data_IF_971506780206
#
_entry.id   IF_971506780206
#
_cell.length_a   1.000
_cell.length_b   1.000
_cell.length_c   1.000
_cell.angle_alpha   90.00
_cell.angle_beta   90.00
_cell.angle_gamma   90.00
#
_symmetry.space_group_name_H-M   'P 1'
#
loop_
_entity.id
_entity.type
_entity.pdbx_description
1 polymer ?
#
# COMPACT_ATOMS: atom_id res chain seq x y z
N UNK A 1 -38.87 51.29 43.36
CA UNK A 1 -37.68 51.33 44.32
C UNK A 1 -37.66 49.92 45.12
N UNK A 2 -36.53 49.41 45.39
CA UNK A 2 -35.65 49.10 44.88
C UNK A 2 -35.27 47.58 44.55
N UNK A 3 -35.07 46.05 44.12
CA UNK A 3 -33.01 46.52 44.40
C UNK A 3 -33.22 45.54 42.90
N UNK A 4 -32.01 45.29 42.37
CA UNK A 4 -31.40 44.41 41.06
C UNK A 4 -30.90 42.81 41.84
N UNK A 5 -30.72 41.94 40.93
CA UNK A 5 -29.88 40.94 40.56
C UNK A 5 -30.02 40.36 39.56
N UNK A 6 -28.19 40.58 39.13
CA UNK A 6 -27.86 40.05 37.68
C UNK A 6 -27.86 38.69 37.92
N UNK A 7 -28.65 37.76 36.83
CA UNK A 7 -28.06 36.50 36.62
C UNK A 7 -27.66 36.40 35.33
N UNK A 8 -26.61 35.85 34.90
CA UNK A 8 -25.98 35.57 33.45
C UNK A 8 -26.68 34.68 32.43
N UNK A 9 -26.89 35.06 31.53
CA UNK A 9 -27.53 33.77 30.37
C UNK A 9 -26.04 32.64 30.17
N UNK A 10 -26.64 31.70 30.04
CA UNK A 10 -26.42 30.43 29.80
C UNK A 10 -25.62 30.16 28.57
N UNK A 11 -24.18 30.16 28.80
CA UNK A 11 -23.64 29.76 27.65
C UNK A 11 -23.54 28.55 27.21
N UNK A 12 -24.13 27.70 26.52
CA UNK A 12 -24.41 26.15 26.05
C UNK A 12 -22.74 25.94 25.73
N UNK A 13 -21.96 25.28 26.27
CA UNK A 13 -20.49 24.65 26.64
C UNK A 13 -20.87 23.41 24.90
N UNK A 14 -19.90 23.85 24.05
CA UNK A 14 -20.79 23.40 22.72
C UNK A 14 -19.63 21.95 23.05
N UNK A 15 -18.91 21.68 24.07
CA UNK A 15 -17.05 20.64 24.12
C UNK A 15 -18.23 19.13 23.93
N UNK A 16 -19.38 18.80 23.77
CA UNK A 16 -20.02 17.92 23.98
C UNK A 16 -20.12 17.07 22.68
N UNK A 17 -19.92 17.28 21.91
CA UNK A 17 -19.64 16.23 20.50
C UNK A 17 -18.80 15.81 20.00
N UNK A 18 -17.36 16.08 20.10
CA UNK A 18 -16.25 15.91 19.44
C UNK A 18 -15.33 14.50 20.49
N UNK A 19 -16.28 13.55 20.78
CA UNK A 19 -15.72 12.20 21.48
C UNK A 19 -16.73 10.97 20.47
N UNK A 20 -16.49 11.15 19.45
CA UNK A 20 -17.19 9.69 18.47
C UNK A 20 -16.37 9.42 17.36
N UNK A 21 -14.83 9.96 17.08
CA UNK A 21 -14.24 9.44 16.32
C UNK A 21 -13.80 7.66 16.53
N UNK A 22 -14.58 7.32 16.18
CA UNK A 22 -14.22 5.34 17.03
C UNK A 22 -12.96 5.27 16.12
N UNK A 23 -12.04 5.31 17.34
CA UNK A 23 -10.21 4.69 16.87
C UNK A 23 -10.77 3.08 16.28
N UNK A 24 -11.39 2.43 15.06
CA UNK A 24 -10.62 1.51 14.60
C UNK A 24 -9.45 1.04 14.51
N UNK A 25 -9.05 0.16 14.32
CA UNK A 25 -7.84 -0.04 15.50
C UNK A 25 -6.93 -0.23 14.07
N UNK A 26 -6.13 0.57 13.10
CA UNK A 26 -5.61 0.21 11.83
C UNK A 26 -4.53 -0.97 12.34
N UNK A 27 -4.78 -2.20 12.21
CA UNK A 27 -3.44 -3.74 11.84
C UNK A 27 -2.76 -2.87 11.23
N UNK A 28 -1.24 -3.10 11.47
CA UNK A 28 -0.14 -2.36 11.48
C UNK A 28 0.83 -3.98 11.45
N UNK A 29 1.47 -4.48 9.74
CA UNK A 29 1.64 -5.54 9.73
C UNK A 29 3.62 -4.88 9.69
N UNK A 30 4.26 -5.55 9.75
CA UNK A 30 5.61 -5.53 9.97
C UNK A 30 6.71 -6.46 9.69
N UNK A 31 7.60 -6.09 9.55
CA UNK A 31 9.09 -7.06 9.55
C UNK A 31 10.28 -6.52 9.48
N UNK A 32 10.91 -6.99 10.02
CA UNK A 32 12.40 -6.78 10.22
C UNK A 32 13.20 -7.14 9.27
N UNK A 33 14.15 -6.53 8.49
CA UNK A 33 15.25 -6.29 8.09
C UNK A 33 16.45 -6.48 8.43
N UNK A 34 17.72 -7.49 8.14
CA UNK A 34 18.97 -7.35 8.49
C UNK A 34 19.96 -6.74 7.96
N UNK A 35 21.16 -6.52 7.63
CA UNK A 35 22.28 -5.43 6.18
C UNK A 35 22.02 -6.13 5.64
N UNK A 36 21.80 -7.47 5.09
CA UNK A 36 21.68 -8.45 3.82
C UNK A 36 20.35 -7.89 2.92
N UNK A 37 19.32 -7.43 3.78
CA UNK A 37 17.44 -7.23 3.40
C UNK A 37 17.11 -8.56 3.39
N UNK A 38 17.43 -9.89 4.66
CA UNK A 38 16.84 -11.45 5.01
C UNK A 38 15.89 -10.15 6.23
N UNK A 39 15.05 -10.78 6.11
CA UNK A 39 13.50 -10.99 6.73
C UNK A 39 14.09 -11.71 8.12
N UNK A 40 14.52 -10.97 9.38
CA UNK A 40 14.55 -11.67 10.87
C UNK A 40 13.49 -12.17 11.46
N UNK A 41 12.35 -11.26 11.39
CA UNK A 41 11.33 -11.49 12.19
C UNK A 41 9.99 -10.93 11.14
N UNK A 42 8.38 -11.27 12.17
CA UNK A 42 7.21 -10.75 11.60
C UNK A 42 6.45 -9.93 12.46
N UNK A 43 6.11 -8.97 12.59
CA UNK A 43 5.01 -8.45 13.52
C UNK A 43 3.85 -7.97 12.92
N UNK A 44 3.21 -7.48 13.92
CA UNK A 44 1.50 -7.71 14.29
C UNK A 44 0.69 -9.19 13.65
N UNK A 45 -0.59 -9.34 13.31
CA UNK A 45 -1.09 -10.40 12.56
C UNK A 45 -0.67 -10.74 11.26
N UNK A 46 0.56 -10.88 11.16
CA UNK A 46 1.18 -11.34 9.99
C UNK A 46 0.36 -12.41 8.98
N UNK A 47 0.31 -13.15 9.89
CA UNK A 47 -0.04 -14.61 9.68
C UNK A 47 -1.70 -15.08 9.51
N UNK A 48 -2.74 -14.47 10.23
CA UNK A 48 -4.28 -13.75 9.83
C UNK A 48 -3.80 -13.24 8.74
N UNK A 49 -3.47 -11.90 8.40
CA UNK A 49 -4.03 -11.10 7.20
C UNK A 49 -3.26 -11.71 5.82
N UNK A 50 -1.99 -12.59 5.79
CA UNK A 50 -1.72 -13.41 4.60
C UNK A 50 -2.40 -14.22 4.03
N UNK A 51 -3.42 -14.98 5.15
CA UNK A 51 -4.58 -16.18 4.76
C UNK A 51 -5.65 -14.76 4.26
N UNK A 52 -6.02 -14.17 5.20
CA UNK A 52 -6.92 -13.06 4.28
C UNK A 52 -7.04 -12.89 3.45
N UNK A 53 -5.80 -12.49 2.50
CA UNK A 53 -5.27 -11.90 1.22
C UNK A 53 -4.42 -13.25 0.02
N UNK A 54 -5.14 -14.52 0.65
CA UNK A 54 -4.81 -15.79 -0.52
C UNK A 54 -3.17 -16.11 -0.69
N UNK A 55 -2.47 -15.51 0.42
CA UNK A 55 -0.83 -15.49 0.58
C UNK A 55 -0.38 -16.39 1.41
N UNK A 56 -0.95 -18.12 1.92
CA UNK A 56 -1.07 -18.37 1.63
C UNK A 56 0.67 -19.08 2.31
N UNK A 57 1.14 -18.62 1.16
CA UNK A 57 2.78 -19.20 0.91
C UNK A 57 4.01 -18.12 1.17
N UNK A 58 3.44 -16.81 1.63
CA UNK A 58 4.05 -15.97 2.42
C UNK A 58 4.26 -16.11 3.94
N UNK A 59 3.52 -17.16 4.75
CA UNK A 59 3.26 -17.29 6.46
C UNK A 59 4.91 -16.95 6.91
N UNK A 60 4.84 -16.53 8.18
CA UNK A 60 5.51 -16.16 9.12
C UNK A 60 6.76 -16.87 8.95
N UNK A 61 6.42 -18.22 9.20
CA UNK A 61 7.65 -19.89 9.01
C UNK A 61 8.08 -19.75 7.43
N UNK A 62 7.89 -19.18 6.52
CA UNK A 62 8.27 -19.77 5.13
C UNK A 62 8.72 -18.09 4.76
N UNK A 63 9.06 -17.14 5.25
CA UNK A 63 9.40 -16.13 4.88
C UNK A 63 10.72 -16.10 5.87
N UNK A 64 11.11 -16.19 7.13
CA UNK A 64 11.72 -15.52 8.37
C UNK A 64 13.20 -16.11 7.57
N UNK A 65 14.12 -15.78 7.06
CA UNK A 65 16.06 -16.57 6.93
C UNK A 65 16.18 -15.53 5.15
N UNK A 66 14.55 -16.00 4.47
CA UNK A 66 14.98 -15.17 3.39
C UNK A 66 15.04 -13.62 2.69
N UNK A 67 15.33 -13.73 1.33
CA UNK A 67 15.59 -12.16 0.95
C UNK A 67 14.11 -11.49 0.65
N UNK A 68 14.04 -10.28 1.36
CA UNK A 68 12.98 -10.11 0.41
C UNK A 68 12.67 -9.92 -0.90
N UNK A 69 13.90 -9.71 -1.73
CA UNK A 69 13.64 -9.65 -3.12
C UNK A 69 12.94 -10.41 -3.87
N UNK A 70 13.58 -11.87 -3.01
CA UNK A 70 12.47 -13.00 -3.55
C UNK A 70 10.85 -13.13 -3.62
N UNK A 71 10.22 -12.16 -2.28
CA UNK A 71 8.70 -12.17 -2.38
C UNK A 71 8.42 -11.01 -3.31
N UNK A 72 9.07 -9.89 -3.89
CA UNK A 72 9.02 -8.66 -4.62
C UNK A 72 8.83 -9.11 -6.38
N UNK A 73 7.63 -8.68 -6.88
CA UNK A 73 6.98 -9.18 -8.43
C UNK A 73 7.80 -7.95 -8.93
N UNK A 74 8.57 -8.37 -10.30
CA UNK A 74 8.90 -7.19 -11.23
C UNK A 74 10.34 -6.46 -10.72
N UNK A 75 11.06 -6.11 -11.78
CA UNK A 75 12.52 -5.87 -11.20
C UNK A 75 12.84 -4.20 -10.83
N UNK A 76 11.62 -3.63 -11.91
CA UNK A 76 11.31 -1.75 -11.35
C UNK A 76 10.81 -1.94 -9.84
N UNK A 77 10.03 -2.93 -9.27
CA UNK A 77 9.69 -2.51 -7.93
C UNK A 77 10.45 -3.09 -7.40
N UNK A 78 11.60 -3.97 -7.75
CA UNK A 78 12.76 -4.56 -6.83
C UNK A 78 13.57 -3.55 -6.40
N UNK A 79 13.83 -3.09 -7.60
CA UNK A 79 14.98 -1.34 -7.60
C UNK A 79 14.08 -0.13 -6.85
N UNK A 80 12.86 -0.23 -7.10
CA UNK A 80 12.49 0.66 -6.48
C UNK A 80 12.45 0.63 -4.78
N UNK A 81 11.74 -0.23 -3.85
CA UNK A 81 12.48 -1.15 -2.95
C UNK A 81 13.89 -0.72 -2.32
N UNK A 82 14.76 -1.16 -2.84
CA UNK A 82 16.01 -1.68 -2.26
C UNK A 82 16.32 -0.14 -2.62
N UNK A 83 15.88 0.78 -3.04
CA UNK A 83 16.71 2.38 -3.57
C UNK A 83 15.63 2.97 -2.12
N UNK A 84 14.79 2.62 -1.30
CA UNK A 84 14.24 3.15 -0.27
C UNK A 84 14.90 2.35 0.69
N UNK A 85 15.31 1.18 0.79
CA UNK A 85 15.99 0.50 1.85
C UNK A 85 17.03 1.37 2.16
N UNK A 86 18.09 1.22 1.05
CA UNK A 86 19.17 1.91 0.74
C UNK A 86 19.05 3.43 1.72
N UNK A 87 18.35 4.06 0.94
CA UNK A 87 17.59 5.91 1.94
C UNK A 87 17.66 5.73 2.67
N UNK A 88 17.30 4.80 3.74
CA UNK A 88 16.72 4.66 4.98
C UNK A 88 18.14 4.66 5.50
N UNK A 89 18.51 3.71 5.23
CA UNK A 89 20.06 3.00 5.87
C UNK A 89 21.49 4.26 5.49
N UNK A 90 21.66 4.68 4.58
CA UNK A 90 22.48 5.88 4.28
C UNK A 90 22.42 7.00 5.18
N UNK A 91 20.63 7.64 5.42
CA UNK A 91 20.40 8.82 5.93
C UNK A 91 19.96 8.84 7.49
N UNK A 92 20.05 7.50 7.72
CA UNK A 92 19.37 7.01 9.05
C UNK A 92 17.94 8.10 9.15
N UNK A 93 17.56 8.32 8.36
CA UNK A 93 16.65 8.75 8.39
C UNK A 93 15.17 7.83 7.86
N UNK A 94 13.55 7.81 8.66
CA UNK A 94 12.77 7.09 8.70
C UNK A 94 12.32 7.91 7.09
N UNK A 95 11.60 6.61 6.18
CA UNK A 95 11.25 6.85 5.19
C UNK A 95 9.72 6.28 5.10
N UNK A 96 8.80 7.64 4.66
CA UNK A 96 6.88 7.14 4.45
C UNK A 96 6.84 7.45 2.80
N UNK A 97 6.08 6.00 2.09
CA UNK A 97 5.85 5.83 1.17
C UNK A 97 4.20 5.36 0.99
N UNK A 98 3.09 6.34 0.23
CA UNK A 98 2.19 5.94 0.03
C UNK A 98 1.58 4.91 -1.17
N UNK A 99 1.41 3.80 -0.88
CA UNK A 99 1.02 3.03 -2.61
C UNK A 99 -0.51 2.12 -2.31
N UNK A 100 -0.61 1.42 -3.54
CA UNK A 100 -1.24 0.91 -4.23
C UNK A 100 -1.79 -0.62 -3.83
N UNK A 101 -2.30 -0.52 -2.89
CA UNK A 101 -2.21 -2.43 -2.83
C UNK A 101 -3.97 -2.89 -2.73
N UNK A 102 -4.63 -2.80 -3.87
CA UNK A 102 -5.65 -3.16 -4.18
C UNK A 102 -5.96 -4.91 -4.10
N UNK A 103 -6.79 -5.11 -3.26
CA UNK A 103 -7.21 -6.55 -3.40
C UNK A 103 -8.45 -7.08 -4.80
N UNK A 104 -8.91 -7.74 -4.98
CA UNK A 104 -9.63 -8.01 -6.04
C UNK A 104 -10.91 -7.68 -6.03
N UNK A 105 -11.49 -6.99 -4.99
CA UNK A 105 -12.41 -6.41 -4.54
C UNK A 105 -12.54 -4.99 -3.96
N UNK A 106 -11.34 -4.53 -3.83
CA UNK A 106 -11.09 -3.01 -2.94
C UNK A 106 -9.89 -2.44 -3.58
N UNK A 107 -10.24 -1.21 -3.75
CA UNK A 107 -8.97 0.05 -3.80
C UNK A 107 -8.68 0.33 -2.66
N UNK A 108 -7.32 -0.36 -2.50
CA UNK A 108 -6.70 -0.20 -1.22
C UNK A 108 -5.33 1.35 -1.64
N UNK A 109 -5.24 2.20 -0.52
CA UNK A 109 -4.49 3.11 0.06
C UNK A 109 -3.94 2.59 1.22
N UNK A 110 -2.14 2.34 0.62
CA UNK A 110 -1.53 1.74 1.80
C UNK A 110 -0.60 2.93 2.64
N UNK A 111 0.49 2.94 3.37
CA UNK A 111 1.42 3.33 3.70
C UNK A 111 2.51 2.06 4.09
N UNK A 112 3.35 2.64 3.24
CA UNK A 112 4.74 1.88 3.65
C UNK A 112 5.71 2.86 4.96
N UNK A 113 5.96 2.70 6.04
CA UNK A 113 6.94 3.27 6.57
C UNK A 113 8.61 2.13 6.99
N UNK A 114 9.55 2.36 6.37
CA UNK A 114 10.87 2.39 6.67
C UNK A 114 11.65 3.19 7.75
N UNK A 115 11.78 2.39 8.89
CA UNK A 115 12.63 2.58 9.96
C UNK A 115 13.89 2.39 10.22
N UNK A 116 15.29 3.01 10.29
CA UNK A 116 16.17 2.22 10.36
C UNK A 116 16.46 2.25 11.98
N UNK A 117 16.66 1.30 11.96
CA UNK A 117 17.56 0.65 13.59
C UNK A 117 18.99 0.92 13.73
N UNK A 118 19.56 0.02 15.12
CA UNK A 118 20.57 -0.29 14.94
C UNK A 118 21.24 -1.15 14.29
N UNK A 119 22.45 -1.22 14.06
CA UNK A 119 23.29 -2.51 13.47
C UNK A 119 22.56 -2.52 11.67
N UNK A 120 22.95 -1.49 11.03
CA UNK A 120 21.44 -1.33 9.91
C UNK A 120 20.75 -2.25 9.66
N UNK A 121 20.04 -2.61 10.65
CA UNK A 121 18.59 -3.03 11.06
C UNK A 121 17.52 -1.68 10.10
N UNK A 122 16.56 -2.91 9.75
CA UNK A 122 15.14 -1.92 9.13
C UNK A 122 14.30 -2.42 9.49
N UNK A 123 13.64 -1.98 10.74
CA UNK A 123 11.82 -2.53 10.70
C UNK A 123 11.23 -1.22 9.52
N UNK A 124 10.26 -2.51 8.67
CA UNK A 124 9.42 -1.94 7.38
C UNK A 124 8.10 -2.27 8.13
N UNK A 125 7.05 -1.04 7.96
CA UNK A 125 5.82 -1.38 8.63
C UNK A 125 4.46 -1.00 7.18
N UNK A 126 4.23 -1.73 7.41
CA UNK A 126 3.06 -0.97 6.29
C UNK A 126 1.36 -1.38 7.29
N UNK A 127 0.34 -0.40 7.14
CA UNK A 127 -0.51 0.04 6.98
C UNK A 127 -1.71 0.81 5.71
N UNK A 128 -3.30 0.27 6.52
CA UNK A 128 -3.97 0.59 5.74
C UNK A 128 -4.19 1.96 5.97
N UNK A 129 -4.17 2.88 4.70
CA UNK A 129 -5.26 3.90 5.07
C UNK A 129 -6.18 4.34 4.75
N UNK A 130 -6.69 3.28 3.59
CA UNK A 130 -8.12 3.43 3.32
C UNK A 130 -8.53 2.74 2.22
N UNK A 131 -9.55 2.01 2.06
CA UNK A 131 -10.32 1.04 1.36
C UNK A 131 -11.78 1.72 0.82
N UNK A 132 -11.94 1.49 -0.75
CA UNK A 132 -12.96 1.91 -1.05
C UNK A 132 -13.59 0.15 -1.63
N UNK A 133 -14.60 0.16 -1.76
CA UNK A 133 -14.93 -1.35 -2.82
C UNK A 133 -14.83 -0.70 -4.31
N UNK A 134 -14.13 -1.83 -4.93
CA UNK A 134 -15.17 -1.96 -6.23
C UNK A 134 -16.42 -2.10 -7.06
N UNK A 135 -16.90 -1.79 -8.04
CA UNK A 135 -18.19 -2.04 -8.57
C UNK A 135 -18.43 -3.38 -9.15
N UNK A 136 -16.87 -4.03 -9.32
CA UNK A 136 -16.87 -5.74 -9.92
C UNK A 136 -15.57 -6.45 -9.18
N UNK A 137 -15.48 -7.44 -9.57
CA UNK A 137 -14.10 -8.23 -9.14
C UNK A 137 -13.15 -8.14 -10.16
N UNK A 138 -11.83 -7.78 -9.66
CA UNK A 138 -10.81 -7.65 -10.66
C UNK A 138 -9.63 -8.49 -10.08
N UNK A 139 -9.94 -9.60 -10.41
CA UNK A 139 -8.68 -10.27 -10.73
C UNK A 139 -7.08 -10.41 -11.20
N UNK A 140 -6.25 -10.37 -10.59
CA UNK A 140 -4.77 -9.97 -11.25
C UNK A 140 -3.72 -11.17 -10.84
N UNK A 141 -3.60 -11.74 -12.38
CA UNK A 141 -2.15 -12.76 -12.93
C UNK A 141 -1.40 -12.18 -12.89
N UNK A 142 -0.38 -12.00 -12.35
CA UNK A 142 1.73 -11.73 -12.68
C UNK A 142 2.37 -12.35 -13.63
N UNK A 143 2.59 -12.07 -14.80
CA UNK A 143 3.09 -13.19 -15.57
C UNK A 143 4.60 -12.45 -15.84
N UNK A 144 5.74 -13.82 -15.38
CA UNK A 144 7.31 -12.99 -15.55
C UNK A 144 7.26 -13.34 -16.67
N UNK A 145 7.42 -13.44 -18.18
CA UNK A 145 7.34 -12.98 -19.69
C UNK A 145 6.56 -12.28 -20.24
N UNK A 146 7.56 -11.13 -20.98
CA UNK A 146 6.92 -10.33 -22.08
C UNK A 146 6.65 -11.55 -23.17
N UNK A 147 7.16 -12.44 -23.39
CA UNK A 147 6.61 -13.68 -24.60
C UNK A 147 5.04 -14.06 -23.85
N UNK A 148 4.45 -13.72 -23.21
CA UNK A 148 3.13 -14.05 -22.75
C UNK A 148 2.03 -12.94 -24.25
N UNK A 149 1.38 -13.25 -24.38
CA UNK A 149 0.51 -12.56 -25.59
C UNK A 149 -0.56 -12.38 -24.84
N UNK A 150 -1.13 -11.00 -25.00
CA UNK A 150 -2.57 -10.59 -23.90
C UNK A 150 -2.21 -9.89 -22.40
N UNK A 151 -0.79 -9.30 -22.05
CA UNK A 151 -1.01 -9.20 -21.16
C UNK A 151 -0.93 -7.44 -21.40
N UNK A 152 -0.84 -6.47 -20.03
CA UNK A 152 -1.04 -5.13 -19.94
C UNK A 152 0.33 -4.83 -18.61
N UNK A 153 0.86 -3.69 -18.68
CA UNK A 153 2.13 -3.30 -17.92
C UNK A 153 0.64 -2.58 -16.43
N UNK A 154 1.53 -2.99 -15.94
CA UNK A 154 0.71 -2.44 -14.66
C UNK A 154 1.93 -2.08 -13.24
N UNK A 155 1.32 -0.28 -13.21
CA UNK A 155 2.38 0.03 -11.81
C UNK A 155 2.11 -0.46 -10.70
N UNK A 156 3.18 -0.98 -10.29
CA UNK A 156 3.56 -1.35 -8.42
C UNK A 156 3.37 -0.63 -7.59
N UNK A 157 3.30 0.65 -8.13
CA UNK A 157 3.12 1.83 -7.06
C UNK A 157 1.57 2.20 -7.20
N UNK A 158 1.24 2.65 -8.16
CA UNK A 158 -0.35 3.08 -8.12
C UNK A 158 -1.54 2.36 -8.61
N UNK A 159 -1.13 1.34 -8.99
CA UNK A 159 -1.67 0.05 -9.74
C UNK A 159 -2.43 0.15 -11.06
N UNK A 160 -2.11 1.66 -11.57
CA UNK A 160 -2.69 2.02 -12.80
C UNK A 160 -2.28 0.58 -13.84
N UNK A 161 -2.71 0.76 -14.93
CA UNK A 161 -1.77 -0.20 -16.39
C UNK A 161 -2.12 0.96 -16.95
N UNK A 162 -1.27 0.22 -18.37
CA UNK A 162 -1.10 0.96 -19.99
C UNK A 162 -1.68 0.32 -20.41
N UNK A 163 -2.76 0.86 -21.49
CA UNK A 163 -3.66 0.37 -22.33
C UNK A 163 -2.70 1.19 -23.59
N UNK A 164 -2.13 0.62 -24.62
CA UNK A 164 -1.45 1.32 -25.14
C UNK A 164 -0.42 2.37 -25.18
N UNK A 165 -1.03 3.34 -25.25
CA UNK A 165 0.07 4.98 -24.68
C UNK A 165 -0.55 5.25 -23.24
N UNK A 166 -1.90 5.23 -22.74
CA UNK A 166 -2.59 5.96 -22.26
C UNK A 166 -2.04 4.89 -20.59
N UNK A 167 -2.03 5.52 -19.39
CA UNK A 167 -1.55 5.16 -18.17
C UNK A 167 -3.31 5.20 -17.75
N UNK A 168 -3.98 4.47 -17.19
CA UNK A 168 -5.57 4.59 -16.37
C UNK A 168 -5.47 3.78 -15.39
N UNK A 169 -6.68 3.62 -14.40
CA UNK A 169 -7.24 2.63 -13.80
C UNK A 169 -7.75 1.88 -14.55
N UNK A 170 -8.13 0.53 -14.04
CA UNK A 170 -8.73 -0.54 -14.84
C UNK A 170 -9.97 -0.12 -15.52
N UNK A 171 -10.80 0.64 -14.52
CA UNK A 171 -12.02 0.79 -14.35
C UNK A 171 -12.15 1.43 -15.68
N UNK A 172 -11.61 2.65 -15.81
CA UNK A 172 -11.77 3.78 -16.88
C UNK A 172 -10.97 3.01 -18.05
N UNK A 173 -9.97 1.97 -17.95
CA UNK A 173 -9.72 1.75 -19.56
C UNK A 173 -10.90 0.47 -19.81
N UNK A 174 -11.59 -0.08 -19.25
CA UNK A 174 -12.93 -1.24 -19.49
C UNK A 174 -14.18 -0.23 -19.90
N UNK A 175 -14.27 0.89 -19.24
CA UNK A 175 -15.37 1.78 -19.59
C UNK A 175 -14.84 2.69 -20.69
N UNK A 176 -13.80 3.17 -21.24
CA UNK A 176 -13.46 2.72 -22.45
C UNK A 176 -13.35 2.73 -23.37
N UNK A 177 -13.83 1.30 -23.85
CA UNK A 177 -13.24 0.14 -24.54
C UNK A 177 -12.02 0.17 -24.55
N UNK A 178 -11.11 0.68 -23.88
CA UNK A 178 -9.36 0.30 -24.09
C UNK A 178 -8.79 -0.79 -23.40
N UNK A 179 -9.64 -1.85 -22.81
CA UNK A 179 -8.99 -2.82 -22.35
C UNK A 179 -10.61 -3.63 -22.70
N UNK A 180 -10.35 -4.89 -22.82
CA UNK A 180 -11.37 -5.86 -23.03
C UNK A 180 -10.98 -6.62 -21.84
N UNK A 181 -12.01 -7.09 -20.65
CA UNK A 181 -11.49 -7.67 -19.56
C UNK A 181 -13.03 -9.08 -19.58
N UNK A 182 -12.71 -10.34 -19.92
CA UNK A 182 -13.31 -11.07 -19.35
C UNK A 182 -13.79 -11.66 -18.32
N UNK A 183 -15.02 -11.91 -18.38
CA UNK A 183 -15.80 -11.94 -16.88
C UNK A 183 -15.50 -12.53 -15.46
N UNK A 184 -14.31 -13.74 -16.38
CA UNK A 184 -14.02 -14.98 -15.57
C UNK A 184 -12.71 -14.98 -15.40
N UNK A 185 -12.17 -13.79 -16.41
CA UNK A 185 -10.82 -14.31 -16.70
C UNK A 185 -9.76 -13.48 -15.78
N UNK A 186 -8.76 -14.04 -15.13
CA UNK A 186 -7.41 -12.82 -14.22
C UNK A 186 -6.82 -12.19 -15.33
N UNK A 187 -6.58 -10.83 -15.14
CA UNK A 187 -5.83 -9.34 -16.31
C UNK A 187 -4.48 -10.11 -16.22
N UNK A 188 -4.14 -9.99 -16.96
CA UNK A 188 -2.56 -11.00 -17.07
C UNK A 188 -2.21 -9.91 -17.08
N UNK A 189 -0.74 -9.53 -15.88
CA UNK A 189 -0.21 -8.04 -15.69
C UNK A 189 1.48 -8.07 -15.78
N UNK A 190 2.31 -7.53 -16.63
CA UNK A 190 3.73 -7.54 -15.96
C UNK A 190 4.34 -6.14 -15.65
N UNK A 191 4.64 -5.89 -13.95
CA UNK A 191 4.80 -4.93 -13.32
C UNK A 191 5.75 -4.03 -13.36
N UNK A 192 5.09 -2.77 -13.68
CA UNK A 192 6.44 -1.53 -13.71
C UNK A 192 6.30 -0.74 -12.84
N UNK A 193 6.52 0.93 -13.19
CA UNK A 193 6.42 1.81 -12.67
C UNK A 193 6.08 2.62 -13.62
N UNK A 194 5.00 3.67 -13.63
CA UNK A 194 4.09 4.56 -14.40
C UNK A 194 5.07 6.47 -14.14
N UNK A 195 5.46 6.84 -15.27
CA UNK A 195 6.13 8.28 -15.39
C UNK A 195 5.73 9.19 -14.13
N UNK A 196 4.58 9.33 -13.89
CA UNK A 196 3.90 10.23 -12.50
C UNK A 196 4.66 9.48 -11.54
N UNK A 197 4.94 8.14 -11.21
CA UNK A 197 5.28 7.29 -9.73
C UNK A 197 6.92 7.54 -9.62
N UNK A 198 7.60 7.39 -11.07
CA UNK A 198 9.09 7.62 -11.00
C UNK A 198 9.46 9.27 -10.49
N UNK A 199 8.81 10.40 -11.13
CA UNK A 199 8.67 11.64 -11.13
C UNK A 199 8.26 11.84 -9.29
N UNK A 200 7.23 11.36 -9.09
CA UNK A 200 6.75 11.55 -7.35
C UNK A 200 7.66 11.25 -6.13
N UNK A 201 8.59 10.11 -7.14
CA UNK A 201 9.35 9.60 -6.32
C UNK A 201 10.60 9.61 -5.11
N UNK A 202 10.88 11.27 -5.66
CA UNK A 202 11.63 12.56 -4.66
C UNK A 202 10.33 13.73 -4.35
N UNK A 203 9.03 13.21 -4.26
CA UNK A 203 8.06 14.17 -3.36
C UNK A 203 7.22 13.84 -2.47
N UNK A 204 7.43 14.32 -0.58
CA UNK A 204 6.93 14.01 -0.08
C UNK A 204 5.25 14.44 -0.76
N UNK A 205 4.17 14.06 -0.93
CA UNK A 205 3.10 14.46 -0.97
C UNK A 205 2.43 14.96 0.43
N UNK A 206 2.17 16.14 0.24
CA UNK A 206 1.23 17.07 1.66
C UNK A 206 0.28 15.80 2.40
#
# INVERSE_FOLDING_TARGET
MPKASDETSGNADPTALDQASEKTATTTLSYTLDSDDRIVSVGGDWDGFARENDGSEILARTVIGRRLDEFITGDATRMFVRTMLMSARTLKRSIRRPYRCDSPQFRRLMEMTIVPLAQEMLDVRHHQIRAEPLPYTITIAAVTSTAASGFVKRCSICNRIRAGKVWSEVDAAVIDGRLTVAATAALKVIYGVCPDCLLSAGHRHP
#
